data_IF_810176428162
#
_entry.id   IF_810176428162
#
_cell.length_a   1.000
_cell.length_b   1.000
_cell.length_c   1.000
_cell.angle_alpha   90.00
_cell.angle_beta   90.00
_cell.angle_gamma   90.00
#
_symmetry.space_group_name_H-M   'P 1'
#
loop_
_entity.id
_entity.type
_entity.pdbx_description
1 polymer ?
#
# COMPACT_ATOMS: atom_id res chain seq x y z
N UNK A 1 -4.05 9.63 -8.28
CA UNK A 1 -4.53 8.51 -6.92
C UNK A 1 -5.81 8.62 -6.45
N UNK A 2 -6.93 8.74 -7.06
CA UNK A 2 -8.24 8.35 -6.96
C UNK A 2 -8.80 6.81 -7.27
N UNK A 3 -7.69 6.68 -8.04
CA UNK A 3 -7.38 4.88 -8.74
C UNK A 3 -7.04 3.88 -8.10
N UNK A 4 -6.48 4.46 -6.87
CA UNK A 4 -6.19 3.57 -6.00
C UNK A 4 -6.57 3.08 -4.99
N UNK A 5 -8.18 3.40 -4.30
CA UNK A 5 -9.72 2.73 -4.49
C UNK A 5 -9.67 1.96 -5.39
N UNK A 6 -9.48 1.36 -6.26
CA UNK A 6 -10.01 0.14 -7.22
C UNK A 6 -9.03 -0.37 -7.50
N UNK A 7 -7.60 -0.54 -7.08
CA UNK A 7 -6.51 -1.14 -7.48
C UNK A 7 -6.66 -2.21 -6.35
N UNK A 8 -7.05 -3.73 -6.64
CA UNK A 8 -6.99 -4.43 -5.21
C UNK A 8 -5.23 -4.84 -4.84
N UNK A 9 -5.51 -5.24 -3.86
CA UNK A 9 -3.75 -5.92 -3.46
C UNK A 9 -3.86 -7.42 -4.19
N UNK A 10 -2.94 -7.06 -5.20
CA UNK A 10 -2.66 -8.74 -5.95
C UNK A 10 -2.49 -9.36 -5.59
N UNK A 11 -1.97 -9.68 -4.17
CA UNK A 11 -1.40 -11.00 -3.34
C UNK A 11 -2.28 -11.14 -2.99
N UNK A 12 -3.14 -10.72 -2.88
CA UNK A 12 -5.19 -11.29 -2.20
C UNK A 12 -5.82 -11.69 -3.37
N UNK A 13 -5.74 -11.00 -4.18
CA UNK A 13 -6.55 -11.56 -5.50
C UNK A 13 -5.72 -13.12 -6.21
N UNK A 14 -4.47 -13.19 -6.01
CA UNK A 14 -3.73 -14.72 -6.82
C UNK A 14 -4.24 -15.51 -5.76
N UNK A 15 -4.46 -15.21 -4.10
CA UNK A 15 -5.17 -16.34 -3.54
C UNK A 15 -6.39 -16.41 -3.13
N UNK A 16 -7.33 -16.42 -4.51
CA UNK A 16 -8.70 -16.13 -3.86
C UNK A 16 -9.49 -15.55 -3.18
N UNK A 17 -9.13 -14.30 -2.62
CA UNK A 17 -9.54 -13.93 -1.65
C UNK A 17 -10.94 -13.09 -2.23
N UNK A 18 -12.02 -13.18 -1.52
CA UNK A 18 -13.36 -12.92 -2.13
C UNK A 18 -13.02 -11.10 -1.50
N UNK A 19 -13.41 -10.10 -2.10
CA UNK A 19 -13.54 -8.34 -2.02
C UNK A 19 -11.78 -8.31 -1.44
N UNK A 20 -10.77 -8.16 -2.19
CA UNK A 20 -9.79 -7.86 -1.42
C UNK A 20 -9.59 -6.30 -1.17
N UNK A 21 -8.81 -5.95 0.30
CA UNK A 21 -8.81 -4.98 0.10
C UNK A 21 -7.63 -3.90 -1.14
N UNK A 22 -8.35 -2.87 -0.86
CA UNK A 22 -7.74 -1.76 -2.08
C UNK A 22 -6.58 -1.59 -1.62
N UNK A 23 -5.83 -0.92 -2.24
CA UNK A 23 -4.05 -0.27 -2.25
C UNK A 23 -4.16 0.60 -0.85
N UNK A 24 -5.18 1.33 -0.80
CA UNK A 24 -5.52 2.87 -0.44
C UNK A 24 -5.93 2.42 0.91
N UNK A 25 -6.92 1.11 1.06
CA UNK A 25 -6.90 0.03 2.53
C UNK A 25 -5.60 0.48 3.23
N UNK A 26 -4.67 -0.22 2.42
CA UNK A 26 -3.71 -0.90 3.00
C UNK A 26 -2.81 0.44 3.32
N UNK A 27 -2.62 1.65 2.86
CA UNK A 27 -1.72 2.34 2.93
C UNK A 27 -2.40 3.63 4.20
N UNK A 28 -3.67 3.22 4.80
CA UNK A 28 -4.78 4.19 5.22
C UNK A 28 -4.63 3.56 6.79
N UNK A 29 -4.64 2.44 6.69
CA UNK A 29 -4.06 1.02 7.95
C UNK A 29 -2.29 1.42 8.69
N UNK A 30 -1.69 2.14 7.16
CA UNK A 30 -0.12 1.68 7.84
C UNK A 30 -0.23 3.10 8.07
N UNK A 31 -0.96 4.59 7.77
CA UNK A 31 -0.71 5.98 8.39
C UNK A 31 -1.24 5.43 9.76
N UNK A 32 -2.44 4.91 10.59
CA UNK A 32 -3.13 4.76 11.25
C UNK A 32 -2.29 3.78 12.20
N UNK A 33 -1.10 3.33 11.58
CA UNK A 33 0.12 2.39 12.51
C UNK A 33 1.20 3.33 13.10
N UNK A 34 1.36 4.23 12.14
CA UNK A 34 2.31 5.04 12.10
C UNK A 34 2.14 6.45 13.21
N UNK A 35 0.81 6.55 12.90
CA UNK A 35 0.28 7.74 13.91
C UNK A 35 -0.01 6.89 15.26
N UNK A 36 -0.20 5.88 16.23
CA UNK A 36 -0.73 4.95 16.80
C UNK A 36 0.99 4.04 17.80
N UNK A 37 1.93 3.62 16.87
CA UNK A 37 2.99 2.99 17.12
C UNK A 37 4.07 4.39 17.70
N UNK A 38 4.49 4.40 19.15
CA UNK A 38 5.48 5.18 19.91
C UNK A 38 6.92 4.45 19.64
N UNK A 39 7.44 5.19 19.07
CA UNK A 39 8.85 5.41 18.89
C UNK A 39 9.40 6.74 19.07
N UNK A 40 10.33 7.14 20.05
CA UNK A 40 10.68 8.34 20.44
C UNK A 40 11.89 8.78 19.13
N UNK A 41 12.77 7.48 18.68
CA UNK A 41 13.58 7.72 17.43
C UNK A 41 13.06 8.18 16.35
N UNK A 42 11.99 7.74 15.77
CA UNK A 42 11.05 8.37 14.88
C UNK A 42 9.90 9.72 14.50
N UNK A 43 10.25 10.27 13.45
CA UNK A 43 9.68 11.62 12.82
C UNK A 43 8.63 10.86 12.70
N UNK A 44 7.28 10.77 13.67
CA UNK A 44 5.73 10.09 13.14
C UNK A 44 5.34 11.01 11.94
N UNK A 45 5.34 11.80 11.80
CA UNK A 45 4.46 12.77 10.95
C UNK A 45 5.21 12.66 9.34
N UNK A 46 6.58 12.51 9.11
CA UNK A 46 7.28 12.31 8.38
C UNK A 46 6.74 10.37 7.91
N UNK A 47 6.38 9.29 8.95
CA UNK A 47 6.18 7.82 8.66
C UNK A 47 4.87 8.20 7.68
N UNK A 48 3.90 9.39 8.76
CA UNK A 48 2.51 9.04 8.33
C UNK A 48 2.50 9.49 6.75
N UNK A 49 3.47 10.59 6.20
CA UNK A 49 3.88 10.90 5.23
C UNK A 49 4.16 10.14 3.84
N UNK A 50 5.33 9.81 4.61
CA UNK A 50 5.52 7.91 3.66
C UNK A 50 4.97 6.92 3.23
N UNK A 51 3.88 6.38 4.27
CA UNK A 51 3.07 5.58 4.29
C UNK A 51 1.77 5.78 3.35
N UNK A 52 1.58 7.08 2.95
CA UNK A 52 0.23 7.61 2.11
C UNK A 52 0.97 7.87 0.54
N UNK A 53 2.46 7.92 0.61
CA UNK A 53 2.93 8.43 -0.67
C UNK A 53 3.83 6.76 -1.46
N UNK A 54 4.25 6.24 -0.86
CA UNK A 54 5.09 5.17 -0.66
C UNK A 54 4.09 3.98 -1.98
N UNK A 55 2.81 3.63 -2.27
CA UNK A 55 2.54 3.00 -2.92
C UNK A 55 1.62 3.36 -4.16
N UNK A 56 1.85 5.38 -4.19
CA UNK A 56 1.44 6.48 -5.07
C UNK A 56 1.32 5.99 -6.45
N UNK A 57 1.90 5.48 -6.82
CA UNK A 57 2.64 4.98 -8.13
C UNK A 57 1.85 3.84 -8.58
N UNK A 58 0.76 2.97 -7.80
CA UNK A 58 0.29 1.72 -7.85
C UNK A 58 -0.91 2.43 -9.09
N UNK A 59 -1.11 3.99 -8.31
CA UNK A 59 -2.32 4.04 -9.44
C UNK A 59 -2.41 4.24 -10.63
N UNK A 60 -1.50 3.94 -11.29
CA UNK A 60 -1.11 4.42 -12.75
C UNK A 60 -0.24 2.78 -13.21
N UNK A 61 0.66 2.21 -12.61
CA UNK A 61 1.20 0.44 -12.83
C UNK A 61 0.62 -0.42 -11.97
N UNK A 62 -1.04 -0.24 -11.33
CA UNK A 62 -1.23 -1.57 -10.48
C UNK A 62 -0.46 -2.04 -9.54
N UNK A 63 -0.91 -2.62 -8.66
CA UNK A 63 0.10 -3.59 -7.38
C UNK A 63 0.74 -5.03 -8.15
N UNK A 64 1.70 -4.13 -8.26
CA UNK A 64 2.74 -5.59 -8.96
C UNK A 64 3.49 -6.13 -8.09
N UNK A 65 2.62 -7.61 -7.98
CA UNK A 65 3.07 -8.75 -6.99
C UNK A 65 4.28 -10.12 -7.58
N UNK A 66 5.03 -10.80 -6.72
CA UNK A 66 5.86 -11.51 -7.17
C UNK A 66 5.75 -12.05 -8.06
N UNK A 67 4.58 -12.63 -8.23
CA UNK A 67 4.29 -13.84 -8.93
C UNK A 67 4.20 -13.01 -10.44
N UNK A 68 4.30 -11.72 -10.93
CA UNK A 68 3.98 -11.08 -12.11
C UNK A 68 4.93 -11.41 -12.77
N UNK A 69 6.34 -11.83 -13.00
CA UNK A 69 6.79 -12.30 -13.65
C UNK A 69 7.70 -11.03 -14.54
N UNK A 70 7.81 -10.08 -13.65
CA UNK A 70 8.51 -8.81 -13.93
C UNK A 70 10.22 -8.37 -13.27
N UNK A 71 10.73 -8.39 -15.02
CA UNK A 71 11.95 -8.19 -14.74
C UNK A 71 12.72 -7.47 -13.40
N UNK A 72 14.06 -7.15 -12.82
CA UNK A 72 14.47 -7.07 -11.76
C UNK A 72 15.20 -5.47 -12.75
N UNK A 73 15.36 -5.81 -13.82
CA UNK A 73 15.97 -4.66 -15.00
C UNK A 73 15.16 -3.46 -15.75
#
# INVERSE_FOLDING_TARGET
>A
IGQLKRVPRTGWVYRKVKNPESVSDHMYRMAMMSLTITDPSVNKDRCIKLALVHDMAECIVGDIAPSDNVSKE
#
